data_IF_893235778151
#
_entry.id   IF_893235778151
#
_cell.length_a   1.000
_cell.length_b   1.000
_cell.length_c   1.000
_cell.angle_alpha   90.00
_cell.angle_beta   90.00
_cell.angle_gamma   90.00
#
_symmetry.space_group_name_H-M   'P 1'
#
loop_
_entity.id
_entity.type
_entity.pdbx_description
1 polymer ?
#
# COMPACT_ATOMS: atom_id res chain seq x y z
N UNK A 1 48.84 4.33 40.62
CA UNK A 1 47.49 5.57 41.43
C UNK A 1 46.98 6.01 40.23
N UNK A 2 45.70 6.21 39.99
CA UNK A 2 44.83 6.51 38.96
C UNK A 2 44.80 7.85 37.59
N UNK A 3 44.31 7.53 36.01
CA UNK A 3 43.01 7.15 35.75
C UNK A 3 43.08 6.95 34.33
N UNK A 4 41.40 5.84 34.78
CA UNK A 4 40.79 5.82 33.69
C UNK A 4 40.41 7.28 32.97
N UNK A 5 40.15 7.55 31.57
CA UNK A 5 39.49 8.51 30.97
C UNK A 5 38.62 7.65 29.89
N UNK A 6 37.91 6.03 29.93
CA UNK A 6 37.03 5.71 28.65
C UNK A 6 36.24 7.09 28.16
N UNK A 7 36.22 8.06 27.01
CA UNK A 7 35.31 8.75 26.73
C UNK A 7 35.18 7.85 24.89
N UNK A 8 33.97 7.13 25.28
CA UNK A 8 32.83 7.12 24.72
C UNK A 8 32.84 8.46 23.27
N UNK A 9 33.06 8.00 22.32
CA UNK A 9 33.01 8.32 20.57
C UNK A 9 31.93 7.51 20.08
N UNK A 10 30.53 7.59 20.78
CA UNK A 10 29.48 7.23 20.67
C UNK A 10 29.00 8.20 19.19
N UNK A 11 28.84 7.43 17.98
CA UNK A 11 28.91 8.07 16.55
C UNK A 11 27.35 8.52 16.63
N UNK A 12 26.89 9.67 16.49
CA UNK A 12 25.92 10.78 16.71
C UNK A 12 24.60 9.42 16.02
N UNK A 13 23.58 9.34 15.98
CA UNK A 13 22.72 8.29 16.20
C UNK A 13 21.64 8.99 15.01
N UNK A 14 21.33 8.48 13.77
CA UNK A 14 20.59 8.52 12.44
C UNK A 14 20.93 9.04 11.77
N UNK A 15 21.69 8.02 10.96
CA UNK A 15 21.09 8.55 9.42
C UNK A 15 19.84 8.69 9.45
N UNK A 16 19.37 9.88 8.77
CA UNK A 16 18.23 10.41 8.34
C UNK A 16 17.41 9.75 7.12
N UNK A 17 16.60 8.72 7.20
CA UNK A 17 16.24 7.28 6.59
C UNK A 17 15.20 8.26 5.58
N UNK A 18 16.08 8.53 4.73
CA UNK A 18 15.80 8.81 2.87
C UNK A 18 14.69 8.06 2.85
N UNK A 19 13.83 8.67 2.73
CA UNK A 19 12.54 7.43 1.71
C UNK A 19 13.34 7.00 0.81
N UNK A 20 13.18 5.31 0.77
CA UNK A 20 13.55 4.68 -0.22
C UNK A 20 13.26 5.37 -1.52
N UNK A 21 14.39 5.89 -2.54
CA UNK A 21 14.15 6.90 -4.10
C UNK A 21 12.96 5.87 -4.72
N UNK A 22 13.27 4.59 -4.47
CA UNK A 22 11.58 3.59 -5.41
C UNK A 22 10.70 4.41 -4.90
N UNK A 23 10.04 4.70 -3.87
CA UNK A 23 8.38 5.06 -3.92
C UNK A 23 8.43 6.09 -4.32
N UNK A 24 8.97 7.44 -4.67
CA UNK A 24 8.39 7.90 -5.84
C UNK A 24 8.14 7.83 -7.21
N UNK A 25 9.33 6.57 -7.78
CA UNK A 25 9.10 6.55 -9.05
C UNK A 25 8.35 5.42 -9.17
N UNK A 26 8.02 4.66 -8.25
CA UNK A 26 7.27 3.38 -8.10
C UNK A 26 5.40 4.46 -8.05
N UNK A 27 5.53 5.62 -7.46
CA UNK A 27 4.09 5.77 -7.44
C UNK A 27 4.15 6.66 -8.85
N UNK A 28 4.88 7.08 -9.87
CA UNK A 28 4.68 7.61 -11.05
C UNK A 28 4.22 7.07 -11.87
N UNK A 29 5.12 5.87 -12.10
CA UNK A 29 5.14 4.09 -12.60
C UNK A 29 3.70 4.04 -12.20
N UNK A 30 2.78 3.76 -11.46
CA UNK A 30 1.45 3.29 -11.24
C UNK A 30 0.83 4.00 -11.66
N UNK A 31 0.87 5.32 -11.74
CA UNK A 31 -0.04 6.41 -12.19
C UNK A 31 -0.11 6.50 -13.69
N UNK A 32 0.91 5.76 -14.25
CA UNK A 32 0.80 6.05 -15.95
C UNK A 32 0.34 4.51 -16.40
N UNK A 33 0.32 3.29 -15.11
CA UNK A 33 -0.82 2.16 -15.77
C UNK A 33 -2.33 3.19 -16.19
N UNK A 34 -2.87 2.14 -16.96
CA UNK A 34 -4.70 2.59 -17.04
C UNK A 34 -4.74 1.85 -15.81
N UNK A 35 -6.04 1.96 -15.29
CA UNK A 35 -6.86 0.96 -14.42
C UNK A 35 -6.71 -0.34 -14.60
N UNK A 36 -6.99 -0.61 -15.97
CA UNK A 36 -7.47 -2.11 -16.61
C UNK A 36 -5.55 -2.36 -16.72
N UNK A 37 -5.33 -1.99 -16.81
CA UNK A 37 -3.25 -2.27 -16.63
C UNK A 37 -3.01 -2.55 -15.47
N UNK A 38 -3.70 -1.76 -14.51
CA UNK A 38 -3.57 -2.15 -12.76
C UNK A 38 -4.10 -3.60 -12.31
N UNK A 39 -5.05 -3.77 -13.03
CA UNK A 39 -6.23 -4.88 -12.82
C UNK A 39 -5.76 -6.10 -13.40
N UNK A 40 -5.31 -5.73 -14.99
CA UNK A 40 -4.35 -6.77 -15.31
C UNK A 40 -2.71 -7.58 -14.38
N UNK A 41 -2.07 -6.44 -14.24
CA UNK A 41 -1.10 -7.12 -13.03
C UNK A 41 -1.52 -7.45 -11.62
N UNK A 42 -2.82 -7.33 -11.32
CA UNK A 42 -3.31 -7.62 -10.13
C UNK A 42 -3.87 -9.56 -10.51
N UNK A 43 -4.57 -9.34 -11.30
CA UNK A 43 -4.88 -10.56 -12.26
C UNK A 43 -4.11 -11.80 -11.80
N UNK A 44 -3.15 -11.10 -12.50
CA UNK A 44 -1.53 -12.22 -12.85
C UNK A 44 -1.11 -12.60 -11.60
N UNK A 45 -0.82 -11.54 -10.35
CA UNK A 45 -0.50 -11.62 -9.14
C UNK A 45 -1.50 -13.03 -8.30
N UNK A 46 -2.71 -12.58 -8.45
CA UNK A 46 -3.54 -13.66 -8.15
C UNK A 46 -3.43 -14.84 -8.29
N UNK A 47 -3.38 -15.32 -9.55
CA UNK A 47 -3.39 -16.60 -10.04
C UNK A 47 -1.61 -17.11 -10.17
N UNK A 48 -1.10 -16.13 -9.53
CA UNK A 48 0.18 -16.89 -9.38
C UNK A 48 0.07 -17.08 -7.78
N UNK A 49 0.00 -16.37 -7.32
CA UNK A 49 -0.93 -16.65 -5.81
C UNK A 49 -1.00 -18.06 -5.53
N UNK A 50 -2.25 -18.15 -6.49
CA UNK A 50 -3.43 -19.20 -6.36
C UNK A 50 -2.59 -20.33 -7.18
N UNK A 51 -1.72 -20.69 -7.35
CA UNK A 51 -0.88 -21.84 -8.21
C UNK A 51 -1.46 -22.23 -9.33
N UNK A 52 -2.28 -21.03 -10.23
CA UNK A 52 -2.95 -21.47 -11.40
C UNK A 52 -1.80 -20.66 -12.66
N UNK A 53 -1.63 -21.57 -13.76
CA UNK A 53 -1.27 -21.17 -14.76
C UNK A 53 -1.63 -19.72 -15.07
N UNK A 54 -0.87 -18.09 -15.47
CA UNK A 54 -1.35 -17.20 -16.40
C UNK A 54 -1.29 -16.91 -17.55
N UNK A 55 -2.33 -17.60 -17.97
CA UNK A 55 -2.54 -17.75 -19.77
C UNK A 55 -3.54 -16.30 -19.98
N UNK A 56 -3.80 -15.92 -21.07
CA UNK A 56 -4.72 -14.77 -21.60
C UNK A 56 -6.38 -14.99 -21.50
N UNK A 57 -6.28 -16.37 -21.13
CA UNK A 57 -7.74 -17.08 -21.22
C UNK A 57 -7.98 -16.96 -19.30
N UNK A 58 -7.06 -17.36 -18.93
CA UNK A 58 -7.41 -17.54 -17.36
C UNK A 58 -6.97 -15.86 -16.26
N UNK A 59 -6.26 -15.14 -17.20
CA UNK A 59 -6.13 -14.09 -16.87
C UNK A 59 -7.82 -12.95 -17.19
N UNK A 60 -7.92 -13.06 -18.24
CA UNK A 60 -9.56 -12.77 -18.34
C UNK A 60 -10.92 -13.46 -17.23
N UNK A 61 -10.32 -14.62 -17.12
CA UNK A 61 -11.45 -15.44 -16.06
C UNK A 61 -11.65 -14.42 -14.76
N UNK A 62 -10.43 -14.47 -14.45
CA UNK A 62 -10.04 -13.28 -13.00
C UNK A 62 -10.83 -12.24 -13.44
N UNK A 63 -10.29 -11.46 -14.48
CA UNK A 63 -11.25 -9.95 -14.51
C UNK A 63 -12.47 -9.76 -14.78
N UNK A 64 -13.12 -11.09 -15.41
CA UNK A 64 -14.69 -10.81 -15.56
C UNK A 64 -15.63 -10.90 -14.16
N UNK A 65 -15.03 -11.22 -13.31
CA UNK A 65 -15.09 -11.19 -11.36
C UNK A 65 -15.24 -9.48 -11.66
N UNK A 66 -14.69 -8.59 -11.92
CA UNK A 66 -14.81 -7.35 -12.11
C UNK A 66 -15.71 -6.39 -13.00
N UNK A 67 -15.41 -7.39 -14.48
CA UNK A 67 -15.94 -6.61 -15.33
C UNK A 67 -17.05 -7.76 -16.24
N UNK A 68 -17.93 -6.52 -16.68
CA UNK A 68 -18.80 -7.82 -17.02
C UNK A 68 -18.76 -8.40 -18.60
N UNK A 69 -17.49 -7.83 -19.38
CA UNK A 69 -16.79 -8.86 -20.29
C UNK A 69 -15.70 -8.26 -21.05
N UNK A 70 -14.57 -8.91 -20.47
CA UNK A 70 -13.28 -8.69 -20.90
C UNK A 70 -12.96 -8.93 -22.51
N UNK A 71 -12.86 -7.59 -23.59
CA UNK A 71 -12.00 -7.95 -24.96
C UNK A 71 -10.79 -8.64 -24.57
N UNK A 72 -10.18 -9.92 -25.59
CA UNK A 72 -9.77 -10.44 -25.55
C UNK A 72 -8.20 -9.59 -26.51
N UNK A 73 -8.49 -8.69 -27.02
CA UNK A 73 -8.06 -7.79 -27.56
C UNK A 73 -7.28 -6.40 -26.72
N UNK A 74 -7.66 -6.20 -26.02
CA UNK A 74 -7.57 -5.35 -24.80
C UNK A 74 -6.71 -6.17 -23.83
N UNK A 75 -7.24 -7.27 -23.42
CA UNK A 75 -6.53 -7.80 -22.93
C UNK A 75 -4.81 -8.02 -22.97
N UNK A 76 -4.64 -8.41 -24.26
CA UNK A 76 -3.61 -8.54 -25.25
C UNK A 76 -2.74 -7.37 -24.99
N UNK A 77 -3.72 -6.48 -25.80
CA UNK A 77 -2.62 -5.03 -26.06
C UNK A 77 -2.04 -4.69 -24.67
N UNK A 78 -2.96 -5.13 -23.55
CA UNK A 78 -2.34 -4.64 -22.07
C UNK A 78 -1.30 -5.45 -21.64
N UNK A 79 -1.43 -6.17 -21.58
CA UNK A 79 0.03 -7.42 -21.40
C UNK A 79 1.12 -7.16 -22.16
N UNK A 80 0.87 -6.80 -23.05
CA UNK A 80 1.99 -6.68 -23.84
C UNK A 80 2.77 -5.08 -23.68
N UNK A 81 1.88 -3.67 -22.71
CA UNK A 81 2.33 -3.16 -22.39
C UNK A 81 2.75 -2.80 -20.91
N UNK A 82 2.54 -3.89 -20.68
CA UNK A 82 2.85 -4.54 -19.11
C UNK A 82 4.32 -5.58 -19.56
N UNK A 83 4.64 -5.96 -20.06
CA UNK A 83 5.81 -6.52 -20.77
C UNK A 83 6.65 -6.24 -21.60
N UNK A 84 6.18 -4.51 -21.90
CA UNK A 84 7.58 -3.33 -22.78
C UNK A 84 7.94 -2.83 -21.19
N UNK A 85 7.12 -2.65 -20.22
CA UNK A 85 7.46 -1.82 -18.77
C UNK A 85 8.49 -3.02 -18.14
N UNK A 86 8.52 -4.04 -18.33
CA UNK A 86 9.19 -5.34 -17.68
C UNK A 86 8.06 -5.12 -16.05
N UNK A 87 7.29 -5.26 -16.05
CA UNK A 87 6.28 -5.43 -15.41
C UNK A 87 5.76 -6.97 -15.07
N UNK A 88 5.63 -7.12 -16.20
CA UNK A 88 5.25 -9.09 -16.25
C UNK A 88 6.14 -9.48 -17.20
N UNK A 89 6.91 -10.68 -17.54
CA UNK A 89 7.71 -11.21 -18.15
C UNK A 89 6.74 -12.34 -19.07
N UNK A 90 6.87 -12.73 -20.31
CA UNK A 90 5.94 -13.32 -20.58
C UNK A 90 7.26 -14.85 -20.98
N UNK A 91 6.73 -15.75 -21.05
CA UNK A 91 7.43 -16.97 -21.35
C UNK A 91 6.42 -18.35 -22.34
N UNK A 92 7.21 -18.88 -22.79
CA UNK A 92 6.20 -20.08 -23.74
C UNK A 92 5.40 -20.97 -22.44
N UNK A 93 4.09 -20.88 -22.91
CA UNK A 93 3.10 -21.35 -21.71
C UNK A 93 2.89 -23.14 -22.74
N UNK A 94 1.31 -23.24 -22.69
CA UNK A 94 1.47 -25.19 -22.79
C UNK A 94 1.17 -25.22 -24.71
N UNK A 95 1.66 -25.97 -24.90
CA UNK A 95 2.29 -26.75 -26.14
C UNK A 95 3.15 -25.47 -27.06
N UNK A 96 3.51 -24.22 -26.22
CA UNK A 96 4.41 -23.53 -27.23
C UNK A 96 3.61 -22.42 -27.83
N UNK A 97 2.58 -22.71 -27.94
CA UNK A 97 1.83 -21.49 -28.38
C UNK A 97 1.08 -20.61 -27.60
N UNK A 98 0.61 -20.71 -26.63
CA UNK A 98 0.05 -20.00 -25.85
C UNK A 98 1.00 -19.86 -24.62
N UNK A 99 0.97 -17.99 -24.70
CA UNK A 99 1.96 -17.14 -23.95
C UNK A 99 1.26 -17.44 -22.02
N UNK A 100 2.55 -17.87 -21.39
CA UNK A 100 2.21 -17.68 -20.18
C UNK A 100 2.86 -16.22 -19.29
N UNK A 101 2.32 -15.83 -18.88
CA UNK A 101 2.70 -14.89 -17.94
C UNK A 101 3.06 -14.94 -16.76
N UNK A 102 3.93 -13.77 -15.97
CA UNK A 102 4.85 -13.83 -14.95
C UNK A 102 5.18 -12.38 -14.48
N UNK A 103 4.49 -12.37 -12.91
CA UNK A 103 5.03 -10.61 -12.27
C UNK A 103 6.80 -10.68 -12.26
N UNK A 104 7.16 -10.02 -12.76
CA UNK A 104 8.73 -9.54 -12.48
C UNK A 104 9.01 -8.96 -11.23
N UNK A 105 10.17 -8.93 -10.58
CA UNK A 105 10.49 -8.66 -9.23
C UNK A 105 9.68 -6.84 -9.61
N UNK A 106 9.90 -6.16 -10.39
CA UNK A 106 9.27 -4.63 -10.93
C UNK A 106 8.13 -4.82 -10.41
N UNK A 107 7.17 -5.77 -11.33
CA UNK A 107 6.01 -5.62 -11.29
C UNK A 107 4.99 -6.22 -9.68
N UNK A 108 5.73 -7.16 -8.93
CA UNK A 108 5.77 -6.98 -7.58
C UNK A 108 6.20 -6.20 -6.82
N UNK A 109 7.36 -5.46 -6.64
CA UNK A 109 7.93 -4.58 -5.95
C UNK A 109 6.31 -3.15 -5.85
N UNK A 110 6.13 -2.93 -6.91
CA UNK A 110 5.29 -1.90 -7.64
C UNK A 110 3.59 -2.43 -7.20
N UNK A 111 3.19 -3.52 -6.96
CA UNK A 111 1.93 -3.93 -6.19
C UNK A 111 2.45 -3.90 -4.88
N UNK A 112 3.45 -4.58 -4.11
CA UNK A 112 3.85 -4.15 -2.28
C UNK A 112 3.32 -2.86 -2.14
N UNK A 113 4.24 -1.71 -3.09
CA UNK A 113 4.29 -0.33 -2.49
C UNK A 113 3.18 0.52 -2.99
N UNK A 114 2.08 -0.34 -3.65
CA UNK A 114 0.60 0.03 -3.84
C UNK A 114 0.07 0.02 -2.31
N UNK A 115 0.25 -1.44 -1.92
CA UNK A 115 -0.48 -2.40 -0.86
C UNK A 115 -0.45 -1.03 0.61
N UNK A 116 1.31 -1.06 0.40
CA UNK A 116 1.77 -0.55 1.82
C UNK A 116 1.30 0.96 1.92
N UNK A 117 1.19 1.70 0.60
CA UNK A 117 0.54 3.02 0.51
C UNK A 117 -1.16 2.82 1.01
N UNK A 118 -1.92 2.32 0.52
CA UNK A 118 -3.20 1.93 0.39
C UNK A 118 -3.24 1.34 2.49
N UNK A 119 -2.44 0.77 2.32
CA UNK A 119 -2.42 0.36 3.80
C UNK A 119 -2.20 1.72 5.21
N UNK A 120 -1.41 2.72 5.03
CA UNK A 120 -0.99 3.63 5.29
C UNK A 120 -2.15 5.29 5.27
N UNK A 121 -3.11 5.03 4.44
CA UNK A 121 -4.28 5.46 4.12
C UNK A 121 -5.36 5.49 5.72
N UNK A 122 -5.62 3.91 5.65
CA UNK A 122 -6.07 3.57 6.45
C UNK A 122 -5.96 3.80 8.02
N UNK A 123 -4.31 3.89 8.53
CA UNK A 123 -4.43 3.71 9.67
C UNK A 123 -3.89 5.07 10.14
N UNK A 124 -4.12 6.49 9.24
CA UNK A 124 -4.31 7.48 9.35
C UNK A 124 -5.54 8.36 10.46
N UNK A 125 -6.32 7.56 11.00
CA UNK A 125 -7.59 7.73 11.45
C UNK A 125 -7.50 8.02 12.80
N UNK A 126 -6.37 7.80 13.89
CA UNK A 126 -6.74 7.91 15.47
C UNK A 126 -6.01 9.08 16.06
N UNK A 127 -5.60 10.32 15.04
CA UNK A 127 -4.74 11.39 16.06
C UNK A 127 -5.65 12.80 15.60
N UNK A 128 -6.60 12.70 14.80
CA UNK A 128 -6.77 14.09 15.13
C UNK A 128 -8.38 13.81 15.87
N UNK A 129 -8.65 13.78 16.91
CA UNK A 129 -9.64 13.82 17.78
C UNK A 129 -8.95 14.29 19.71
N UNK A 130 -7.97 14.87 19.48
CA UNK A 130 -7.86 15.39 20.92
C UNK A 130 -8.37 16.87 21.01
N UNK A 131 -9.85 16.58 21.99
CA UNK A 131 -10.19 18.00 22.13
C UNK A 131 -9.01 19.10 22.84
N UNK A 132 -9.25 20.25 22.32
CA UNK A 132 -8.92 21.59 23.41
C UNK A 132 -9.35 21.62 24.06
N UNK A 133 -9.00 20.73 25.26
CA UNK A 133 -9.81 21.23 26.94
C UNK A 133 -8.76 22.78 27.44
N UNK A 134 -9.31 23.63 26.88
CA UNK A 134 -8.88 24.90 27.05
C UNK A 134 -9.91 25.40 27.81
N UNK A 135 -9.88 25.14 28.74
CA UNK A 135 -10.31 25.91 30.34
C UNK A 135 -10.40 27.38 30.34
N UNK A 136 -11.53 28.04 30.69
CA UNK A 136 -11.81 28.95 31.48
C UNK A 136 -13.09 29.65 31.33
N UNK A 137 -13.97 29.40 32.41
CA UNK A 137 -14.52 30.56 33.18
C UNK A 137 -15.33 30.15 34.43
N UNK A 138 -13.73 30.28 35.17
CA UNK A 138 -14.76 31.20 36.98
C UNK A 138 -15.83 30.97 37.27
N UNK A 139 -16.14 30.59 38.30
CA UNK A 139 -16.52 30.94 39.73
C UNK A 139 -17.78 31.57 39.55
N UNK A 140 -18.73 31.14 40.39
CA UNK A 140 -19.81 32.11 41.53
C UNK A 140 -20.80 30.90 41.48
N UNK A 141 -20.83 31.63 42.75
CA UNK A 141 -21.92 31.09 44.06
C UNK A 141 -22.22 29.45 45.00
N UNK A 142 -21.35 29.20 45.43
CA UNK A 142 -21.71 29.53 46.89
C UNK A 142 -23.33 29.43 47.03
N UNK A 143 -23.61 27.86 47.52
CA UNK A 143 -24.86 27.31 48.16
C UNK A 143 -24.50 27.22 49.65
N UNK A 144 -24.78 27.48 50.41
CA UNK A 144 -25.24 26.77 52.16
C UNK A 144 -26.26 25.78 52.08
N UNK A 145 -25.56 24.68 53.04
CA UNK A 145 -26.60 23.92 52.93
C UNK A 145 -27.31 24.36 54.31
N UNK A 146 -28.35 23.99 54.52
CA UNK A 146 -28.95 24.22 55.79
C UNK A 146 -29.94 23.94 56.44
N UNK A 147 -29.94 22.17 56.44
CA UNK A 147 -31.36 21.56 57.47
C UNK A 147 -31.47 22.12 58.11
N UNK A 148 -33.01 22.71 58.81
CA UNK A 148 -33.36 22.15 60.20
C UNK A 148 -34.84 22.20 60.40
N UNK A 149 -35.31 21.25 60.72
CA UNK A 149 -36.49 20.81 61.67
C UNK A 149 -37.82 21.55 61.79
N UNK A 150 -38.60 21.00 61.32
CA UNK A 150 -40.22 20.76 62.54
C UNK A 150 -40.58 22.06 63.51
N UNK A 151 -41.74 22.26 63.33
CA UNK A 151 -42.76 22.13 63.75
C UNK A 151 -44.47 22.27 63.31
#
# INVERSE_FOLDING_TARGET
MPDDDSRDLEPPARADASPPADTADDRRAWVELTGFQRDCLEAVARRERDGYPCYPSGIAQTLEQRYPAVSSGRLESSLRALVDRSLVAMREGLAGHVPAYRLTGAGRALLEGRADRLAALCDRRDTDDDGDEGAARAERADRPLGTRNER
#
